data_IF_913876095998
#
_entry.id   IF_913876095998
#
_cell.length_a   1.000
_cell.length_b   1.000
_cell.length_c   1.000
_cell.angle_alpha   90.00
_cell.angle_beta   90.00
_cell.angle_gamma   90.00
#
_symmetry.space_group_name_H-M   'P 1'
#
loop_
_entity.id
_entity.type
_entity.pdbx_description
1 polymer ?
#
# COMPACT_ATOMS: atom_id res chain seq x y z
N UNK A 1 -45.03 -20.24 -5.33
CA UNK A 1 -43.95 -20.61 -4.50
C UNK A 1 -42.36 -20.11 -4.87
N UNK A 2 -42.46 -18.82 -4.77
CA UNK A 2 -41.39 -17.83 -5.34
C UNK A 2 -40.37 -18.19 -4.31
N UNK A 3 -39.30 -19.20 -4.64
CA UNK A 3 -37.63 -18.98 -4.39
C UNK A 3 -37.24 -17.69 -3.41
N UNK A 4 -36.85 -18.29 -2.10
CA UNK A 4 -36.08 -16.72 -1.33
C UNK A 4 -34.85 -16.78 -1.27
N UNK A 5 -34.53 -15.30 -1.56
CA UNK A 5 -33.42 -15.06 -1.68
C UNK A 5 -32.61 -15.42 -0.04
N UNK A 6 -31.30 -16.19 -0.09
CA UNK A 6 -30.48 -16.02 0.55
C UNK A 6 -29.46 -14.79 0.56
N UNK A 7 -29.42 -13.72 0.41
CA UNK A 7 -28.20 -12.61 0.68
C UNK A 7 -28.16 -11.79 1.48
N UNK A 8 -28.44 -11.50 2.49
CA UNK A 8 -28.29 -10.30 4.11
C UNK A 8 -27.79 -10.85 4.57
N UNK A 9 -27.79 -12.33 4.71
CA UNK A 9 -26.87 -12.50 6.20
C UNK A 9 -25.79 -12.23 6.53
N UNK A 10 -25.42 -13.16 5.51
CA UNK A 10 -23.66 -13.53 5.33
C UNK A 10 -22.70 -11.74 4.93
N UNK A 11 -23.92 -10.88 4.87
CA UNK A 11 -22.86 -9.79 4.29
C UNK A 11 -23.31 -8.59 5.19
N UNK A 12 -24.28 -8.86 6.50
CA UNK A 12 -24.24 -7.84 7.75
C UNK A 12 -22.95 -8.52 9.48
N UNK A 13 -22.97 -9.80 9.04
CA UNK A 13 -22.13 -10.36 9.37
C UNK A 13 -20.68 -9.77 9.19
N UNK A 14 -20.20 -9.47 8.35
CA UNK A 14 -19.11 -9.36 7.47
C UNK A 14 -18.94 -7.84 7.70
N UNK A 15 -19.70 -7.13 7.88
CA UNK A 15 -20.02 -5.70 8.34
C UNK A 15 -19.75 -4.94 9.49
N UNK A 16 -20.52 -6.22 10.08
CA UNK A 16 -20.56 -6.09 11.89
C UNK A 16 -19.20 -6.82 12.05
N UNK A 17 -18.26 -7.82 11.57
CA UNK A 17 -16.62 -8.14 11.98
C UNK A 17 -15.72 -6.68 11.47
N UNK A 18 -16.10 -6.17 10.20
CA UNK A 18 -15.39 -5.24 10.07
C UNK A 18 -15.46 -4.11 10.77
N UNK A 19 -16.65 -3.97 11.53
CA UNK A 19 -16.83 -2.55 12.55
C UNK A 19 -15.78 -3.02 14.04
N UNK A 20 -15.93 -4.30 14.11
CA UNK A 20 -15.71 -4.81 15.68
C UNK A 20 -14.19 -4.60 15.52
N UNK A 21 -13.31 -4.71 13.94
CA UNK A 21 -11.97 -5.12 13.94
C UNK A 21 -11.70 -3.20 13.84
N UNK A 22 -12.56 -2.27 12.96
CA UNK A 22 -11.69 -1.25 13.19
C UNK A 22 -11.90 -0.99 14.56
N UNK A 23 -13.17 -1.15 15.75
CA UNK A 23 -13.32 -0.17 16.84
C UNK A 23 -11.60 -1.15 17.93
N UNK A 24 -11.49 -2.53 17.52
CA UNK A 24 -10.55 -3.10 18.01
C UNK A 24 -9.28 -2.36 17.85
N UNK A 25 -8.37 -1.91 16.32
CA UNK A 25 -7.82 -1.32 15.88
C UNK A 25 -7.38 -0.08 16.35
N UNK A 26 -8.66 0.63 16.52
CA UNK A 26 -8.72 2.37 17.20
C UNK A 26 -8.42 2.17 18.41
N UNK A 27 -8.39 1.15 19.16
CA UNK A 27 -8.47 0.47 20.68
C UNK A 27 -6.78 0.57 20.99
N UNK A 28 -6.19 -0.05 20.05
CA UNK A 28 -4.73 -0.95 20.03
C UNK A 28 -4.18 0.31 20.14
N UNK A 29 -4.24 0.91 18.82
CA UNK A 29 -3.78 2.23 18.75
C UNK A 29 -3.29 3.57 19.16
N UNK A 30 -4.40 3.49 20.72
CA UNK A 30 -4.15 4.35 21.20
C UNK A 30 -2.96 4.05 22.43
N UNK A 31 -1.47 4.62 21.92
CA UNK A 31 -0.52 4.36 23.07
C UNK A 31 0.37 3.08 22.64
N UNK A 32 0.62 2.60 21.34
CA UNK A 32 1.37 1.84 20.46
C UNK A 32 2.58 2.51 20.45
N UNK A 33 3.69 2.16 20.40
CA UNK A 33 5.02 2.94 19.73
C UNK A 33 4.63 2.78 18.19
N UNK A 34 4.75 3.35 17.18
CA UNK A 34 4.99 3.49 16.28
C UNK A 34 6.18 3.03 15.78
N UNK A 35 6.22 1.94 14.87
CA UNK A 35 7.38 0.97 14.98
C UNK A 35 7.32 0.10 13.11
N UNK A 36 7.84 0.42 12.18
CA UNK A 36 7.97 -0.46 10.81
C UNK A 36 7.56 -1.80 11.12
N UNK A 37 7.66 -2.47 11.64
CA UNK A 37 7.06 -3.98 11.98
C UNK A 37 5.78 -4.06 12.30
N UNK A 38 4.88 -3.02 13.16
CA UNK A 38 4.09 -2.92 13.93
C UNK A 38 2.82 -2.59 12.80
N UNK A 39 3.24 -1.50 12.00
CA UNK A 39 2.53 -1.10 10.64
C UNK A 39 2.60 -2.08 10.05
N UNK A 40 3.43 -2.80 9.92
CA UNK A 40 3.21 -4.06 8.51
C UNK A 40 2.52 -5.06 9.04
N UNK A 41 2.46 -5.69 10.87
CA UNK A 41 1.63 -6.32 10.79
C UNK A 41 -0.09 -5.71 10.90
N UNK A 42 -0.43 -4.83 11.48
CA UNK A 42 -1.62 -4.25 11.38
C UNK A 42 -2.03 -3.84 9.81
N UNK A 43 -1.36 -3.57 8.72
CA UNK A 43 -1.72 -3.95 7.36
C UNK A 43 -2.41 -5.26 6.55
N UNK A 44 -1.06 -6.83 7.10
CA UNK A 44 -1.64 -7.76 7.24
C UNK A 44 -2.86 -8.08 7.99
N UNK A 45 -3.00 -8.01 9.41
CA UNK A 45 -3.69 -8.29 10.11
C UNK A 45 -5.50 -7.60 9.88
N UNK A 46 -5.28 -5.67 9.06
CA UNK A 46 -6.79 -5.66 9.10
C UNK A 46 -6.27 -4.88 7.47
N UNK A 47 -6.60 -5.99 7.06
CA UNK A 47 -6.08 -6.02 5.06
C UNK A 47 -7.52 -5.27 4.39
N UNK A 48 -8.45 -5.77 5.31
CA UNK A 48 -9.74 -5.52 4.45
C UNK A 48 -10.58 -3.90 4.72
N UNK A 49 -9.19 -3.54 5.61
CA UNK A 49 -9.93 -1.97 6.31
C UNK A 49 -9.13 -0.86 5.11
N UNK A 50 -9.87 -0.11 4.95
CA UNK A 50 -8.75 1.13 4.13
C UNK A 50 -8.47 1.72 4.85
N UNK A 51 -9.18 2.30 5.94
CA UNK A 51 -8.91 3.24 6.95
C UNK A 51 -7.54 3.04 8.00
N UNK A 52 -7.36 1.37 8.00
CA UNK A 52 -5.48 0.81 8.55
C UNK A 52 -4.71 1.25 7.54
N UNK A 53 -4.71 0.36 6.15
CA UNK A 53 -3.94 0.55 5.12
C UNK A 53 -3.95 1.79 4.84
N UNK A 54 -4.47 2.73 5.07
CA UNK A 54 -3.79 4.31 4.86
C UNK A 54 -3.41 4.76 5.74
N UNK A 55 -3.56 4.79 6.60
CA UNK A 55 -3.15 5.34 8.41
C UNK A 55 -1.68 4.54 8.59
N UNK A 56 -1.20 3.39 8.12
CA UNK A 56 -0.33 2.53 8.11
C UNK A 56 0.86 2.80 6.92
N UNK A 57 0.40 3.21 6.35
CA UNK A 57 1.25 3.80 5.03
C UNK A 57 1.49 5.60 5.31
N UNK A 58 0.45 6.02 6.08
CA UNK A 58 0.72 7.59 6.36
C UNK A 58 2.58 7.74 7.16
N UNK A 59 1.78 6.37 8.18
CA UNK A 59 2.76 6.04 9.14
C UNK A 59 4.24 5.77 9.06
N UNK A 60 4.04 5.14 8.11
CA UNK A 60 5.59 4.73 7.11
C UNK A 60 6.03 5.66 6.75
N UNK A 61 5.37 6.82 6.05
CA UNK A 61 6.08 7.87 5.39
C UNK A 61 6.34 8.63 6.07
N UNK A 62 5.81 9.40 7.17
CA UNK A 62 6.46 9.76 8.51
C UNK A 62 7.67 9.26 9.21
N UNK A 63 7.77 8.08 10.01
CA UNK A 63 8.86 7.02 9.83
C UNK A 63 10.16 7.21 8.82
N UNK A 64 9.79 7.41 7.77
CA UNK A 64 10.83 7.88 6.82
C UNK A 64 11.86 8.66 7.13
N UNK A 65 11.03 10.01 7.88
CA UNK A 65 12.12 10.77 7.92
C UNK A 65 12.17 11.63 9.29
N UNK A 66 12.51 9.77 10.19
CA UNK A 66 12.52 10.52 11.94
C UNK A 66 13.52 9.19 12.31
N UNK A 67 13.60 8.09 11.72
CA UNK A 67 14.09 6.63 12.26
C UNK A 67 15.13 6.19 11.30
N UNK A 68 16.76 6.34 11.54
CA UNK A 68 17.68 6.03 11.53
C UNK A 68 17.74 4.99 11.12
N UNK A 69 18.68 4.35 9.49
CA UNK A 69 18.17 3.57 8.69
C UNK A 69 16.81 2.58 8.83
N UNK A 70 16.01 3.38 8.57
CA UNK A 70 14.61 3.31 8.04
C UNK A 70 14.36 2.47 7.02
N UNK A 71 14.97 2.43 5.67
CA UNK A 71 14.86 1.97 4.47
C UNK A 71 15.19 0.55 4.64
N UNK A 72 16.79 0.24 5.77
CA UNK A 72 16.26 -0.98 6.12
C UNK A 72 15.83 -1.72 6.41
N UNK A 73 15.40 -0.98 7.94
CA UNK A 73 14.54 -2.09 8.34
C UNK A 73 12.70 -1.89 7.60
N UNK A 74 12.25 -0.98 7.05
CA UNK A 74 11.65 -1.28 6.36
C UNK A 74 11.45 -2.45 5.42
N UNK A 75 12.87 -2.81 4.88
CA UNK A 75 12.57 -3.87 3.89
C UNK A 75 12.90 -4.77 4.43
N UNK A 76 13.66 -4.96 5.59
CA UNK A 76 13.90 -6.35 6.50
C UNK A 76 12.44 -7.13 7.25
N UNK A 77 11.64 -5.51 7.39
CA UNK A 77 9.91 -5.53 7.71
C UNK A 77 9.25 -6.66 7.02
N UNK A 78 9.43 -6.55 5.42
CA UNK A 78 8.99 -6.48 4.20
C UNK A 78 7.32 -5.52 3.82
N UNK A 79 7.58 -4.29 4.49
CA UNK A 79 7.30 -3.06 4.16
C UNK A 79 6.77 -2.95 2.63
N UNK A 80 7.36 -2.86 1.80
CA UNK A 80 6.66 -3.38 0.71
C UNK A 80 5.77 -4.12 -0.29
N UNK A 81 6.02 -5.14 0.34
CA UNK A 81 5.08 -6.32 -0.11
C UNK A 81 3.88 -5.94 0.47
N UNK A 82 3.75 -5.33 2.29
CA UNK A 82 2.77 -4.50 2.44
C UNK A 82 2.20 -3.69 2.15
N UNK A 83 2.97 -2.49 1.59
CA UNK A 83 2.28 -1.92 0.81
C UNK A 83 1.75 -2.03 -0.65
N UNK A 84 2.30 -3.25 -1.32
CA UNK A 84 1.86 -3.13 -2.52
C UNK A 84 0.20 -4.13 -2.30
N UNK A 85 0.53 -5.13 -1.23
CA UNK A 85 -0.62 -6.00 -1.24
C UNK A 85 -1.80 -4.66 -0.78
N UNK A 86 -1.28 -4.04 0.01
CA UNK A 86 -2.74 -2.88 0.28
C UNK A 86 -3.44 -1.87 -1.01
N UNK A 87 -2.52 -1.56 -2.08
CA UNK A 87 -3.09 -0.88 -2.97
C UNK A 87 -3.69 -1.85 -4.00
N UNK A 88 -3.12 -3.28 -4.01
CA UNK A 88 -4.22 -4.54 -4.87
C UNK A 88 -5.64 -4.62 -4.33
N UNK A 89 -5.65 -4.54 -3.12
CA UNK A 89 -6.51 -4.80 -2.20
C UNK A 89 -7.92 -3.69 -2.29
N UNK A 90 -7.48 -2.24 -2.47
CA UNK A 90 -8.08 -1.11 -2.10
C UNK A 90 -7.84 -0.33 -3.77
N UNK A 91 -7.97 -0.73 -4.64
CA UNK A 91 -7.98 -0.39 -6.04
C UNK A 91 -8.56 0.90 -6.08
N UNK A 92 -9.66 0.89 -5.78
CA UNK A 92 -10.60 1.80 -5.74
C UNK A 92 -10.59 3.29 -4.88
N UNK A 93 -9.81 2.64 -3.57
CA UNK A 93 -9.96 3.81 -2.47
C UNK A 93 -8.60 4.71 -3.26
N UNK A 94 -8.46 6.12 -3.42
CA UNK A 94 -7.71 7.16 -3.97
C UNK A 94 -6.99 7.51 -2.83
N UNK A 95 -6.95 7.13 -1.48
CA UNK A 95 -6.60 7.83 -0.68
C UNK A 95 -5.35 6.69 -0.29
N UNK A 96 -5.76 5.90 -0.23
CA UNK A 96 -4.69 4.43 0.07
C UNK A 96 -4.05 4.16 -1.09
N UNK A 97 -4.76 4.94 -2.27
CA UNK A 97 -3.52 4.83 -3.53
C UNK A 97 -2.37 5.52 -3.79
N UNK A 98 -2.98 6.58 -2.62
CA UNK A 98 -1.89 8.01 -2.72
C UNK A 98 -0.91 7.96 -1.85
N UNK A 99 -1.68 7.48 -0.57
CA UNK A 99 -0.29 7.04 0.71
C UNK A 99 0.39 5.76 0.58
N UNK A 100 -0.14 4.58 -0.36
CA UNK A 100 0.78 3.46 -0.83
C UNK A 100 1.70 3.84 -1.52
N UNK A 101 1.83 5.04 -2.55
CA UNK A 101 2.67 5.22 -3.89
C UNK A 101 3.95 6.33 -2.55
N UNK A 102 3.47 7.26 -1.77
CA UNK A 102 3.98 7.87 -0.98
C UNK A 102 5.12 6.82 -0.40
N UNK A 103 4.10 5.92 0.71
CA UNK A 103 5.20 4.77 1.25
C UNK A 103 6.04 3.97 0.52
N UNK A 104 5.99 3.75 -0.80
CA UNK A 104 6.83 3.07 -1.63
C UNK A 104 7.73 4.18 -2.07
N UNK A 105 7.64 5.02 -2.29
CA UNK A 105 8.89 6.24 -2.96
C UNK A 105 9.57 6.63 -1.38
N UNK A 106 9.09 6.42 0.22
CA UNK A 106 10.17 6.40 0.57
C UNK A 106 11.06 5.28 1.09
N UNK A 107 10.16 4.06 0.56
CA UNK A 107 10.95 2.64 1.33
C UNK A 107 11.76 2.39 0.37
N UNK A 108 11.67 2.31 -1.22
CA UNK A 108 12.03 1.73 -2.27
C UNK A 108 13.46 2.76 -2.39
N UNK A 109 13.97 2.32 -1.53
CA UNK A 109 15.60 3.14 -1.38
C UNK A 109 16.38 3.32 -3.56
N UNK A 110 17.12 4.38 -3.59
CA UNK A 110 17.83 4.50 -4.80
C UNK A 110 19.09 3.15 -4.76
N UNK A 111 18.71 2.26 -4.16
CA UNK A 111 19.48 1.30 -4.24
C UNK A 111 19.17 0.20 -4.76
N UNK A 112 19.98 -1.13 -5.34
CA UNK A 112 19.72 -2.11 -6.10
C UNK A 112 18.96 -2.94 -5.92
N UNK A 113 19.63 -3.36 -4.60
CA UNK A 113 18.29 -4.54 -3.83
C UNK A 113 16.86 -3.83 -3.21
N UNK A 114 16.63 -2.57 -3.26
CA UNK A 114 15.55 -2.52 -3.15
C UNK A 114 14.75 -2.39 -4.05
N UNK A 115 14.92 -2.18 -5.19
CA UNK A 115 14.24 -1.94 -6.56
C UNK A 115 14.13 -2.89 -7.10
N UNK A 116 14.73 -4.22 -6.76
CA UNK A 116 14.80 -5.44 -6.93
C UNK A 116 13.60 -6.52 -5.90
N UNK A 117 13.60 -5.83 -4.61
CA UNK A 117 12.44 -6.16 -4.03
C UNK A 117 11.22 -5.84 -4.49
N UNK A 118 10.95 -3.85 -4.82
CA UNK A 118 10.19 -3.98 -5.28
C UNK A 118 9.33 -4.41 -6.64
N UNK A 119 10.49 -4.38 -7.65
CA UNK A 119 10.07 -5.34 -8.83
C UNK A 119 9.60 -6.94 -8.32
N UNK A 120 9.79 -7.50 -7.33
CA UNK A 120 9.57 -8.77 -7.39
C UNK A 120 8.17 -8.41 -6.66
N UNK A 121 8.04 -7.60 -5.76
CA UNK A 121 6.25 -7.35 -5.16
C UNK A 121 5.58 -6.97 -6.55
N UNK A 122 6.24 -6.60 -7.56
CA UNK A 122 5.18 -6.18 -8.43
C UNK A 122 4.45 -5.01 -8.34
N UNK A 123 5.43 -4.01 -7.64
CA UNK A 123 4.97 -2.41 -6.79
C UNK A 123 5.49 -1.50 -8.41
N UNK A 124 5.73 -1.60 -9.33
CA UNK A 124 5.55 -1.02 -10.89
C UNK A 124 4.26 -0.96 -10.92
N UNK A 125 3.77 -2.32 -11.62
CA UNK A 125 2.48 -2.85 -11.65
C UNK A 125 1.32 -2.02 -11.51
N UNK A 126 1.77 -2.13 -10.14
CA UNK A 126 0.74 -1.73 -8.50
C UNK A 126 0.17 -0.11 -8.97
N UNK A 127 1.56 0.46 -8.83
CA UNK A 127 1.63 2.35 -9.29
C UNK A 127 0.94 2.55 -10.62
N UNK A 128 1.58 1.69 -11.51
CA UNK A 128 0.57 1.87 -12.96
C UNK A 128 -0.57 1.79 -12.89
N UNK A 129 -1.23 0.39 -12.44
CA UNK A 129 -2.58 0.41 -12.25
C UNK A 129 -2.92 1.64 -10.95
N UNK A 130 -2.73 1.85 -9.99
CA UNK A 130 -3.42 3.35 -9.56
C UNK A 130 -3.06 4.52 -10.38
N UNK A 131 -2.20 4.63 -11.02
CA UNK A 131 -2.45 5.90 -12.05
C UNK A 131 -3.16 5.44 -13.04
N UNK A 132 -3.79 4.44 -13.73
CA UNK A 132 -4.96 4.43 -14.85
C UNK A 132 -6.32 4.00 -13.74
N UNK A 133 -6.37 4.02 -12.84
CA UNK A 133 -7.79 3.73 -11.91
C UNK A 133 -7.67 4.91 -11.32
N UNK A 134 -7.27 6.16 -11.11
CA UNK A 134 -7.43 7.55 -10.55
C UNK A 134 -7.27 8.77 -11.53
N UNK A 135 -7.03 8.53 -12.50
CA UNK A 135 -6.21 9.42 -14.11
C UNK A 135 -6.57 11.09 -13.49
N UNK A 136 -8.06 11.63 -12.85
CA UNK A 136 -8.52 12.43 -12.44
C UNK A 136 -7.80 13.23 -11.20
N UNK A 137 -7.56 11.85 -10.15
CA UNK A 137 -6.86 12.53 -8.72
C UNK A 137 -5.46 12.66 -8.96
N UNK A 138 -5.55 13.91 -8.80
CA UNK A 138 -3.58 15.03 -8.60
C UNK A 138 -2.65 13.80 -8.14
N UNK A 139 -3.22 13.86 -6.56
CA UNK A 139 -2.64 13.27 -5.44
C UNK A 139 -1.53 11.67 -5.81
N UNK A 140 -2.56 10.94 -6.97
CA UNK A 140 -2.02 9.78 -6.93
C UNK A 140 -1.62 9.65 -7.95
N UNK A 141 -1.56 10.57 -8.86
CA UNK A 141 -0.80 10.71 -9.96
C UNK A 141 0.25 11.56 -9.81
N UNK A 142 0.73 12.42 -8.67
CA UNK A 142 1.93 12.57 -8.66
C UNK A 142 2.84 11.84 -7.92
N UNK A 143 2.31 11.17 -6.87
CA UNK A 143 2.80 10.39 -5.64
C UNK A 143 2.90 9.18 -6.69
N UNK A 144 2.58 8.53 -7.12
CA UNK A 144 2.37 7.29 -8.45
C UNK A 144 3.87 7.84 -9.50
N UNK A 145 3.83 8.92 -10.11
CA UNK A 145 4.87 9.18 -11.01
C UNK A 145 6.31 9.91 -10.26
N UNK A 146 6.08 9.76 -9.02
CA UNK A 146 7.90 9.90 -8.32
C UNK A 146 8.18 8.30 -7.76
N UNK A 147 7.22 8.02 -7.00
CA UNK A 147 7.45 6.30 -7.21
C UNK A 147 7.64 5.78 -8.24
N UNK A 148 7.13 5.33 -9.38
CA UNK A 148 7.83 5.13 -10.39
C UNK A 148 9.28 5.54 -11.02
N UNK A 149 9.65 6.92 -10.46
CA UNK A 149 11.28 7.18 -11.19
C UNK A 149 12.13 6.81 -10.01
N UNK A 150 11.62 6.44 -8.63
CA UNK A 150 12.63 5.78 -7.97
C UNK A 150 13.10 4.40 -7.80
N UNK A 151 11.70 3.92 -8.73
CA UNK A 151 11.99 2.31 -8.75
C UNK A 151 12.39 2.18 -9.90
N UNK A 152 12.39 2.89 -10.96
CA UNK A 152 13.11 2.53 -12.33
C UNK A 152 14.59 3.23 -12.57
N UNK A 153 14.81 4.17 -11.38
CA UNK A 153 16.14 4.77 -11.52
C UNK A 153 17.69 3.82 -11.93
N UNK A 154 17.92 2.79 -11.04
CA UNK A 154 18.69 2.17 -11.59
C UNK A 154 18.61 0.74 -12.37
N UNK A 155 17.59 0.27 -12.23
CA UNK A 155 17.38 -1.39 -13.38
C UNK A 155 16.51 -1.02 -14.31
N UNK A 156 17.41 -0.92 -15.65
CA UNK A 156 17.11 -0.40 -16.76
C UNK A 156 15.95 -1.40 -17.10
N UNK A 157 16.11 -2.85 -15.96
CA UNK A 157 14.86 -4.00 -16.83
C UNK A 157 14.02 -3.74 -15.91
N UNK A 158 13.42 -1.85 -14.78
CA UNK A 158 12.68 -2.17 -14.20
C UNK A 158 11.77 -1.06 -15.31
N UNK A 159 12.64 -0.25 -16.25
CA UNK A 159 12.36 0.60 -17.18
C UNK A 159 11.58 0.03 -18.22
N UNK A 160 12.02 -1.09 -18.46
CA UNK A 160 11.37 -2.24 -19.64
C UNK A 160 9.86 -2.81 -19.03
N UNK A 161 10.21 -3.05 -18.10
CA UNK A 161 8.87 -3.79 -17.24
C UNK A 161 7.71 -2.18 -16.75
N UNK A 162 8.18 -1.36 -16.82
CA UNK A 162 7.47 -0.17 -16.73
C UNK A 162 6.61 0.03 -17.89
N UNK A 163 7.44 0.21 -19.02
CA UNK A 163 6.90 0.19 -20.09
C UNK A 163 5.65 -0.98 -20.86
N UNK A 164 6.08 -2.16 -20.31
CA UNK A 164 5.10 -2.96 -20.62
C UNK A 164 4.22 -3.11 -19.65
N UNK A 165 3.76 -2.39 -17.96
CA UNK A 165 2.72 -2.11 -17.91
C UNK A 165 1.79 -0.92 -18.29
N UNK A 166 2.43 0.27 -19.02
CA UNK A 166 1.87 0.73 -19.98
C UNK A 166 2.30 2.31 -19.03
N UNK A 167 2.97 2.49 -18.50
CA UNK A 167 3.53 3.54 -17.58
C UNK A 167 4.39 4.51 -18.81
N UNK A 168 4.83 4.61 -20.05
CA UNK A 168 4.88 4.88 -20.66
C UNK A 168 4.70 4.55 -22.01
N UNK A 169 4.04 5.21 -22.90
CA UNK A 169 4.02 5.06 -24.83
C UNK A 169 5.06 5.83 -25.25
#
# INVERSE_FOLDING_TARGET
ACVGAPSTVEGQDARGMQQLAREAWRQLRTGAEDSIEAEVQDMATYEALAEVQQAACEALVRMAQSVEDYKHKAREAGAIEAVVSAMSRHPQDAQVQQAACEALRHTVCRAEVSQECAREAGAIEAVVSAMSRHPEDAGVQQAACQALEDIVLFIDGNKVRAREAGAIE
#
